data_IF_297465269795
#
_entry.id   IF_297465269795
#
_cell.length_a   1.000
_cell.length_b   1.000
_cell.length_c   1.000
_cell.angle_alpha   90.00
_cell.angle_beta   90.00
_cell.angle_gamma   90.00
#
_symmetry.space_group_name_H-M   'P 1'
#
loop_
_entity.id
_entity.type
_entity.pdbx_description
1 polymer ?
#
# COMPACT_ATOMS: atom_id res chain seq x y z
N UNK A 1 16.26 11.55 -17.56
CA UNK A 1 15.82 12.32 -16.23
C UNK A 1 15.32 13.42 -15.73
N UNK A 2 13.80 13.67 -15.06
CA UNK A 2 13.22 14.86 -14.64
C UNK A 2 13.86 14.98 -13.58
N UNK A 3 14.76 16.54 -14.00
CA UNK A 3 15.16 16.77 -12.84
C UNK A 3 14.28 17.58 -11.66
N UNK A 4 13.65 16.68 -10.19
CA UNK A 4 13.15 17.56 -9.45
C UNK A 4 13.97 18.34 -8.31
N UNK A 5 14.07 19.76 -8.55
CA UNK A 5 14.53 20.46 -7.62
C UNK A 5 13.67 21.28 -6.82
N UNK A 6 13.82 21.35 -5.84
CA UNK A 6 13.20 22.41 -4.66
C UNK A 6 13.74 23.81 -5.09
N UNK A 7 12.81 24.61 -4.87
CA UNK A 7 13.58 25.31 -4.69
C UNK A 7 14.15 26.28 -3.92
N UNK A 8 15.28 26.64 -4.31
CA UNK A 8 16.12 27.34 -2.80
C UNK A 8 15.24 28.32 -1.68
N UNK A 9 15.92 28.03 -0.55
CA UNK A 9 15.21 28.56 0.19
C UNK A 9 14.03 27.23 0.73
N UNK A 10 13.25 26.69 0.14
CA UNK A 10 12.03 25.65 0.23
C UNK A 10 12.65 24.88 1.30
N UNK A 11 11.24 25.27 2.76
CA UNK A 11 11.52 24.17 3.63
C UNK A 11 10.66 22.87 3.46
N UNK A 12 11.56 21.93 4.09
CA UNK A 12 10.90 21.10 3.83
C UNK A 12 9.95 20.38 4.58
N UNK A 13 9.72 20.88 6.04
CA UNK A 13 8.79 20.95 6.95
C UNK A 13 7.09 21.77 6.23
N UNK A 14 6.88 22.13 5.44
CA UNK A 14 6.11 23.27 4.45
C UNK A 14 6.02 22.50 2.70
N UNK A 15 4.62 22.15 2.67
CA UNK A 15 4.46 21.37 1.49
C UNK A 15 3.41 22.53 0.87
N UNK A 16 3.33 22.49 -0.65
CA UNK A 16 1.43 22.87 -0.84
C UNK A 16 0.35 22.69 -0.45
N UNK A 17 -0.34 23.13 0.02
CA UNK A 17 -1.87 22.81 0.93
C UNK A 17 -2.62 23.72 1.10
N UNK A 18 -3.84 23.63 1.45
CA UNK A 18 -5.17 24.21 1.77
C UNK A 18 -5.14 23.63 3.65
N UNK A 19 -5.69 24.63 4.45
CA UNK A 19 -6.26 24.92 5.88
C UNK A 19 -7.76 24.90 6.06
N UNK A 20 -8.61 23.84 5.74
CA UNK A 20 -9.95 24.05 5.91
C UNK A 20 -10.27 24.00 7.47
N UNK A 21 -11.92 24.20 7.37
CA UNK A 21 -12.24 24.34 8.84
C UNK A 21 -12.76 22.88 9.77
N UNK A 22 -12.68 21.79 8.95
CA UNK A 22 -12.80 20.00 9.74
C UNK A 22 -11.84 20.25 10.23
N UNK A 23 -11.48 18.42 10.96
CA UNK A 23 -10.72 17.48 11.45
C UNK A 23 -10.24 16.77 10.82
N UNK A 24 -10.17 17.16 9.46
CA UNK A 24 -9.52 15.80 8.56
C UNK A 24 -8.59 16.28 7.71
N UNK A 25 -7.34 15.67 7.41
CA UNK A 25 -6.07 15.80 6.71
C UNK A 25 -5.95 14.78 5.46
N UNK A 26 -5.88 15.55 4.19
CA UNK A 26 -5.75 14.62 3.11
C UNK A 26 -4.23 14.96 2.78
N UNK A 27 -3.26 14.15 2.30
CA UNK A 27 -2.22 13.75 2.25
C UNK A 27 -1.66 13.06 0.66
N UNK A 28 -1.15 14.01 0.01
CA UNK A 28 -0.94 13.87 -1.33
C UNK A 28 0.54 13.62 -1.64
N UNK A 29 1.27 13.31 -2.73
CA UNK A 29 2.52 12.96 -3.11
C UNK A 29 3.05 13.68 -3.60
N UNK A 30 2.38 15.00 -4.41
CA UNK A 30 2.61 16.04 -5.51
C UNK A 30 1.20 16.95 -5.24
N UNK A 31 1.19 18.00 -5.49
CA UNK A 31 0.33 19.14 -5.81
C UNK A 31 -0.44 18.92 -7.16
N UNK A 32 0.14 18.31 -8.23
CA UNK A 32 -1.02 17.91 -9.12
C UNK A 32 -1.93 16.91 -8.82
N UNK A 33 -1.71 15.86 -7.84
CA UNK A 33 -2.56 14.77 -7.79
C UNK A 33 -3.74 15.69 -6.41
N UNK A 34 -3.40 16.58 -5.61
CA UNK A 34 -4.07 17.16 -4.83
C UNK A 34 -5.11 18.10 -5.89
N UNK A 35 -4.48 18.55 -6.35
CA UNK A 35 -5.39 19.33 -7.73
C UNK A 35 -6.21 18.71 -8.68
N UNK A 36 -5.42 17.77 -8.63
CA UNK A 36 -6.93 16.45 -9.58
C UNK A 36 -8.04 15.74 -8.31
N UNK A 37 -7.23 15.26 -7.68
CA UNK A 37 -8.16 14.89 -6.73
C UNK A 37 -9.40 16.46 -6.25
N UNK A 38 -9.13 17.74 -6.08
CA UNK A 38 -10.27 18.72 -5.38
C UNK A 38 -10.76 18.72 -6.99
N UNK A 39 -10.30 18.52 -8.33
CA UNK A 39 -11.25 18.81 -9.39
C UNK A 39 -12.23 17.38 -9.85
N UNK A 40 -11.72 16.43 -9.31
CA UNK A 40 -12.69 15.24 -9.29
C UNK A 40 -13.84 15.17 -8.22
N UNK A 41 -13.15 15.88 -7.24
CA UNK A 41 -14.60 15.49 -5.50
C UNK A 41 -14.92 17.32 -5.57
N UNK A 42 -14.94 18.38 -6.10
CA UNK A 42 -15.41 19.61 -5.86
C UNK A 42 -16.19 19.75 -4.97
N UNK A 43 -16.98 18.95 -4.46
CA UNK A 43 -18.15 19.30 -3.12
C UNK A 43 -17.62 19.34 -2.02
N UNK A 44 -17.72 20.42 -1.25
CA UNK A 44 -17.32 21.24 -0.07
C UNK A 44 -16.17 20.45 0.50
N UNK A 45 -15.21 20.48 -0.61
CA UNK A 45 -13.80 20.60 -0.54
C UNK A 45 -13.22 21.41 0.95
N UNK A 46 -13.32 22.87 0.79
CA UNK A 46 -12.80 23.87 1.89
C UNK A 46 -13.09 23.26 3.31
N UNK A 47 -13.97 22.44 4.08
CA UNK A 47 -14.09 21.94 4.90
C UNK A 47 -13.33 21.04 5.66
N UNK A 48 -12.54 20.50 4.19
CA UNK A 48 -11.02 19.33 4.61
C UNK A 48 -9.81 20.57 4.82
N UNK A 49 -8.55 20.02 5.13
CA UNK A 49 -7.59 20.00 5.18
C UNK A 49 -6.40 19.54 4.49
N UNK A 50 -5.62 19.95 3.47
CA UNK A 50 -5.03 18.97 2.39
C UNK A 50 -3.58 19.67 2.56
N UNK A 51 -2.44 18.97 2.22
CA UNK A 51 -0.83 18.65 2.56
C UNK A 51 -0.11 17.53 1.42
N UNK A 52 0.30 18.55 0.68
CA UNK A 52 1.44 17.52 -0.34
C UNK A 52 3.10 17.16 0.27
N UNK A 53 3.52 16.27 0.29
CA UNK A 53 4.65 16.04 1.10
C UNK A 53 5.62 15.97 0.01
N UNK A 54 5.64 16.65 -1.12
CA UNK A 54 6.79 16.86 -2.59
C UNK A 54 7.57 15.61 -2.85
N UNK A 55 7.14 14.33 -2.71
CA UNK A 55 7.70 13.40 -2.45
C UNK A 55 7.07 12.17 -1.11
N UNK A 56 7.52 11.61 -0.48
CA UNK A 56 6.79 10.57 0.83
C UNK A 56 7.71 10.77 1.82
N UNK A 57 8.35 12.10 2.28
CA UNK A 57 8.58 12.30 3.46
C UNK A 57 7.44 12.87 4.26
N UNK A 58 7.67 12.35 5.84
CA UNK A 58 6.57 12.74 6.53
C UNK A 58 6.32 14.36 6.92
N UNK A 59 7.44 15.06 6.71
CA UNK A 59 8.06 16.28 7.90
C UNK A 59 6.78 17.22 7.33
N UNK A 60 6.36 17.51 6.01
CA UNK A 60 5.06 18.26 6.03
C UNK A 60 3.91 17.61 7.01
N UNK A 61 3.05 16.59 6.25
CA UNK A 61 2.38 15.61 7.33
C UNK A 61 2.44 16.39 8.68
N UNK A 62 3.78 15.84 8.97
CA UNK A 62 3.72 16.08 10.77
C UNK A 62 3.81 17.50 11.16
N UNK A 63 3.65 19.00 10.50
CA UNK A 63 3.69 19.93 10.71
C UNK A 63 2.72 20.74 10.61
N UNK A 64 1.72 20.31 9.49
CA UNK A 64 0.37 20.60 9.14
C UNK A 64 -0.40 19.93 10.68
N UNK A 65 -0.16 18.77 10.96
CA UNK A 65 -1.00 18.28 12.74
C UNK A 65 -0.49 18.83 13.32
N UNK A 66 0.66 19.36 13.72
CA UNK A 66 0.83 20.22 14.73
C UNK A 66 0.66 21.60 14.73
N UNK A 67 0.42 22.00 13.45
CA UNK A 67 -0.06 23.79 13.70
C UNK A 67 -1.41 23.59 13.70
N UNK A 68 -2.01 22.68 13.38
CA UNK A 68 -3.49 22.29 13.51
C UNK A 68 -3.88 21.34 14.60
N UNK A 69 -4.30 21.65 15.84
CA UNK A 69 -4.32 20.63 16.88
C UNK A 69 -5.98 20.02 16.65
N UNK A 70 -6.97 20.58 15.77
CA UNK A 70 -7.84 19.90 16.28
C UNK A 70 -8.48 18.63 14.72
N UNK A 71 -7.03 19.01 13.94
CA UNK A 71 -6.90 17.29 12.57
C UNK A 71 -6.62 16.25 13.61
N UNK A 72 -7.89 15.35 13.74
CA UNK A 72 -7.70 14.02 14.54
C UNK A 72 -7.53 12.39 13.16
N UNK A 73 -7.97 13.20 12.25
CA UNK A 73 -8.17 12.38 10.81
C UNK A 73 -7.00 12.21 9.70
N UNK A 74 -6.45 11.42 9.69
CA UNK A 74 -5.81 11.27 8.09
C UNK A 74 -5.86 10.32 7.35
N UNK A 75 -6.11 11.48 6.03
CA UNK A 75 -6.45 10.23 4.84
C UNK A 75 -4.96 9.87 4.08
N UNK A 76 -4.24 9.34 4.03
CA UNK A 76 -3.60 9.38 2.50
C UNK A 76 -3.57 9.13 1.61
N UNK A 77 -3.92 9.86 0.57
CA UNK A 77 -4.06 9.50 -1.06
C UNK A 77 -2.91 9.36 -1.96
N UNK A 78 -1.65 8.85 -1.15
CA UNK A 78 -0.18 8.58 -1.89
C UNK A 78 -0.73 7.98 -3.84
N UNK A 79 0.16 8.09 -4.37
CA UNK A 79 0.66 6.82 -5.63
C UNK A 79 -0.05 5.34 -5.38
N UNK A 80 -0.85 5.25 -6.75
CA UNK A 80 -1.21 3.60 -6.73
C UNK A 80 -0.26 2.78 -7.05
N UNK A 81 0.98 3.08 -6.94
CA UNK A 81 1.92 2.00 -7.14
C UNK A 81 3.14 1.77 -5.94
N UNK A 82 3.76 0.60 -6.24
CA UNK A 82 4.51 0.21 -5.30
C UNK A 82 4.97 0.87 -3.90
N UNK A 83 5.41 2.23 -4.62
CA UNK A 83 6.58 2.93 -3.72
C UNK A 83 5.35 3.84 -3.06
N UNK A 84 4.30 4.09 -3.44
CA UNK A 84 3.19 4.93 -2.88
C UNK A 84 2.75 4.04 -1.61
N UNK A 85 2.12 2.73 -2.15
CA UNK A 85 1.75 1.64 -1.14
C UNK A 85 2.59 1.46 0.03
N UNK A 86 3.70 1.35 0.02
CA UNK A 86 4.31 1.51 0.58
C UNK A 86 4.90 2.78 1.61
N UNK A 87 4.79 3.67 1.46
CA UNK A 87 5.04 4.76 1.51
C UNK A 87 3.98 4.98 2.92
N UNK A 88 2.68 4.69 2.21
CA UNK A 88 1.37 4.92 3.05
C UNK A 88 1.40 3.94 4.49
N UNK A 89 2.13 2.78 4.31
CA UNK A 89 1.91 2.02 5.51
C UNK A 89 3.13 2.15 6.38
N UNK A 90 4.43 2.96 5.85
CA UNK A 90 5.37 3.72 7.02
C UNK A 90 4.41 4.99 7.49
N UNK A 91 3.96 5.76 6.59
CA UNK A 91 3.53 7.04 7.10
C UNK A 91 2.33 6.47 8.73
N UNK A 92 1.49 5.82 7.80
CA UNK A 92 0.37 5.64 8.80
C UNK A 92 1.11 4.61 10.13
N UNK A 93 2.28 3.79 10.03
CA UNK A 93 2.64 3.69 11.20
C UNK A 93 3.76 4.76 12.24
N UNK A 94 4.31 6.12 11.54
CA UNK A 94 4.50 6.91 11.86
C UNK A 94 3.69 7.97 12.70
N UNK A 95 2.83 8.06 11.95
CA UNK A 95 1.30 8.27 12.95
C UNK A 95 0.64 8.20 14.14
N UNK A 96 0.53 7.04 13.93
CA UNK A 96 0.08 5.91 15.33
C UNK A 96 1.57 6.31 16.10
N UNK A 97 2.53 6.40 16.40
CA UNK A 97 3.63 6.57 17.07
C UNK A 97 3.46 7.83 17.33
N UNK A 98 3.07 9.09 16.82
CA UNK A 98 2.95 10.19 17.38
C UNK A 98 1.24 10.02 17.92
N UNK A 99 0.50 9.30 18.13
CA UNK A 99 -1.07 9.56 18.71
C UNK A 99 -2.16 9.47 17.85
N UNK A 100 -1.45 9.80 16.02
CA UNK A 100 -2.68 9.74 15.60
C UNK A 100 -3.36 8.10 15.37
N UNK A 101 -4.35 7.96 15.39
CA UNK A 101 -5.01 6.66 15.51
C UNK A 101 -6.15 6.29 14.81
N UNK A 102 -6.45 7.63 14.06
CA UNK A 102 -7.62 7.63 12.90
C UNK A 102 -6.94 7.74 11.62
N UNK A 103 -5.78 6.72 10.67
CA UNK A 103 -5.96 6.97 9.48
C UNK A 103 -6.17 5.97 8.68
N UNK A 104 -6.80 6.54 7.50
CA UNK A 104 -7.17 6.05 6.08
C UNK A 104 -6.21 6.53 4.93
N UNK A 105 -6.40 5.21 4.54
CA UNK A 105 -6.11 5.33 3.24
C UNK A 105 -7.14 5.48 1.94
N UNK A 106 -6.94 6.50 1.16
CA UNK A 106 -7.89 6.47 -0.23
C UNK A 106 -6.81 6.17 -1.18
N UNK A 107 -7.47 5.57 -2.23
CA UNK A 107 -6.63 5.50 -3.29
C UNK A 107 -7.14 5.69 -4.53
N UNK A 108 -6.55 6.24 -5.69
CA UNK A 108 -6.77 6.40 -7.44
C UNK A 108 -7.43 5.24 -7.93
N UNK A 109 -7.96 5.19 -8.66
CA UNK A 109 -8.24 3.69 -9.71
C UNK A 109 -7.01 3.37 -10.45
N UNK A 110 -6.56 4.61 -11.29
CA UNK A 110 -5.17 4.48 -11.81
C UNK A 110 -3.93 4.70 -11.10
N UNK A 111 -3.16 5.17 -11.75
CA UNK A 111 -1.55 5.30 -11.01
C UNK A 111 -1.98 6.16 -9.69
N UNK A 112 -2.22 7.36 -10.26
CA UNK A 112 -2.48 8.34 -9.38
C UNK A 112 -3.49 9.11 -9.64
N UNK A 113 -3.94 10.26 -9.00
CA UNK A 113 -5.17 11.29 -8.97
C UNK A 113 -5.30 11.63 -10.64
N UNK A 114 -3.99 12.38 -11.19
CA UNK A 114 -3.77 12.82 -11.96
C UNK A 114 -4.45 11.91 -13.83
N UNK A 115 -4.58 10.62 -12.94
CA UNK A 115 -4.33 9.65 -14.30
C UNK A 115 -6.03 9.57 -14.27
N UNK A 116 -6.58 9.64 -12.96
CA UNK A 116 -7.76 9.19 -13.10
C UNK A 116 -8.35 10.43 -13.58
N UNK A 117 -7.73 11.42 -13.31
CA UNK A 117 -8.62 12.95 -13.58
C UNK A 117 -8.80 12.80 -15.51
N UNK A 118 -7.41 12.43 -16.21
CA UNK A 118 -7.09 12.24 -17.35
C UNK A 118 -8.20 10.98 -17.91
N UNK A 119 -8.67 10.14 -17.26
CA UNK A 119 -9.64 9.18 -17.13
C UNK A 119 -11.25 9.73 -17.41
N UNK A 120 -11.39 10.56 -16.53
CA UNK A 120 -12.41 11.11 -16.53
C UNK A 120 -12.51 11.93 -18.25
N UNK A 121 -11.78 12.30 -18.59
CA UNK A 121 -11.72 13.15 -19.81
C UNK A 121 -11.27 12.21 -21.14
N UNK A 122 -11.15 11.40 -20.91
CA UNK A 122 -10.96 9.92 -22.22
C UNK A 122 -9.72 9.77 -23.08
N UNK A 123 -8.60 10.70 -21.97
CA UNK A 123 -7.33 10.51 -22.31
C UNK A 123 -6.53 9.37 -21.80
N UNK A 124 -5.82 8.80 -22.46
CA UNK A 124 -4.89 7.95 -22.16
C UNK A 124 -4.17 7.85 -20.65
N UNK A 125 -4.56 6.68 -19.71
CA UNK A 125 -3.79 6.74 -18.54
C UNK A 125 -3.45 5.69 -18.20
N UNK A 126 -2.28 5.70 -17.16
CA UNK A 126 -1.29 4.87 -16.29
C UNK A 126 -2.27 3.93 -15.62
N UNK A 127 -2.19 2.97 -15.62
CA UNK A 127 -2.96 1.83 -14.90
C UNK A 127 -2.54 1.98 -13.40
N UNK A 128 -3.26 1.51 -12.23
CA UNK A 128 -2.83 1.32 -11.03
C UNK A 128 -2.02 0.10 -10.98
N UNK A 129 -0.93 0.17 -9.92
CA UNK A 129 -0.14 -0.68 -9.60
C UNK A 129 0.31 -1.60 -8.17
N UNK A 130 -0.20 -2.68 -8.33
CA UNK A 130 -0.59 -3.27 -7.17
C UNK A 130 0.81 -3.92 -6.57
N UNK A 131 1.10 -3.32 -5.40
CA UNK A 131 2.70 -3.48 -4.67
C UNK A 131 2.47 -5.54 -4.68
N UNK A 132 3.87 -6.21 -5.35
CA UNK A 132 3.96 -7.41 -5.17
C UNK A 132 3.53 -8.08 -3.90
N UNK A 133 3.89 -7.43 -2.77
CA UNK A 133 3.15 -8.15 -1.56
C UNK A 133 1.59 -8.66 -1.37
N UNK A 134 1.14 -7.61 -2.54
CA UNK A 134 -0.47 -8.14 -2.61
C UNK A 134 -1.08 -8.28 -3.46
N UNK A 135 -0.72 -8.97 -5.06
CA UNK A 135 -0.18 -9.93 -5.45
C UNK A 135 -0.07 -11.33 -4.91
N UNK A 136 0.99 -11.14 -4.23
CA UNK A 136 1.72 -12.38 -3.67
C UNK A 136 0.30 -12.96 -2.54
N UNK A 137 -0.64 -11.95 -2.16
CA UNK A 137 -1.50 -12.16 -0.74
C UNK A 137 -2.81 -12.88 -2.01
N UNK A 138 -2.94 -12.27 -2.86
CA UNK A 138 -4.15 -12.73 -3.87
C UNK A 138 -3.97 -14.41 -4.63
N UNK A 139 -2.54 -14.61 -4.95
CA UNK A 139 -2.22 -15.70 -5.29
C UNK A 139 -2.38 -16.80 -4.24
N UNK A 140 -2.43 -16.04 -2.78
CA UNK A 140 -2.49 -16.73 -1.58
C UNK A 140 -4.11 -17.09 -1.42
N UNK A 141 -4.82 -16.06 -1.91
CA UNK A 141 -6.07 -16.15 -1.32
C UNK A 141 -6.69 -17.69 -2.31
N UNK A 142 -6.58 -17.83 -3.68
CA UNK A 142 -6.57 -18.78 -4.38
C UNK A 142 -5.70 -20.10 -3.96
N UNK A 143 -4.81 -20.15 -3.48
CA UNK A 143 -3.47 -21.42 -2.86
C UNK A 143 -4.81 -21.42 -1.70
N UNK A 144 -5.02 -20.99 -0.79
CA UNK A 144 -5.69 -21.31 0.48
C UNK A 144 -7.47 -22.26 0.03
N UNK A 145 -7.83 -21.18 -1.14
CA UNK A 145 -9.37 -21.92 -1.11
C UNK A 145 -8.74 -23.08 -1.86
N UNK A 146 -7.43 -23.66 -2.66
CA UNK A 146 -7.71 -25.04 -3.66
C UNK A 146 -6.74 -26.11 -2.23
N UNK A 147 -5.93 -25.46 -0.91
CA UNK A 147 -5.91 -26.48 0.04
C UNK A 147 -7.07 -26.84 0.91
N UNK A 148 -8.03 -25.54 1.16
CA UNK A 148 -9.00 -25.91 1.92
C UNK A 148 -10.16 -26.61 0.95
N UNK A 149 -10.13 -26.63 0.00
CA UNK A 149 -10.78 -27.75 -0.95
C UNK A 149 -10.40 -29.08 -1.05
N UNK A 150 -9.28 -29.21 -1.19
CA UNK A 150 -8.73 -30.38 -1.70
C UNK A 150 -8.35 -31.58 0.06
N UNK A 151 -8.19 -30.45 0.62
CA UNK A 151 -7.84 -31.51 2.33
C UNK A 151 -8.95 -31.45 2.96
N UNK A 152 -10.10 -30.90 2.94
CA UNK A 152 -11.38 -31.46 3.75
C UNK A 152 -10.73 -30.46 4.64
N UNK A 153 -10.00 -29.30 5.32
CA UNK A 153 -9.72 -29.32 6.90
C UNK A 153 -11.12 -27.87 7.12
N UNK A 154 -11.86 -28.47 7.94
CA UNK A 154 -12.57 -27.89 8.58
C UNK A 154 -12.68 -27.19 9.58
N UNK A 155 -10.97 -27.02 9.77
CA UNK A 155 -10.81 -26.07 10.96
C UNK A 155 -9.10 -25.21 10.86
N UNK A 156 -8.60 -24.73 9.61
CA UNK A 156 -7.68 -24.04 8.91
C UNK A 156 -8.29 -22.64 9.26
N UNK A 157 -7.46 -22.27 10.59
CA UNK A 157 -7.12 -21.11 11.48
C UNK A 157 -6.74 -20.08 10.43
N UNK A 158 -7.22 -19.42 9.75
CA UNK A 158 -6.81 -18.37 8.60
C UNK A 158 -5.36 -17.83 8.96
N UNK A 159 -5.63 -17.22 10.26
CA UNK A 159 -4.18 -16.46 11.17
C UNK A 159 -2.90 -17.56 10.82
N UNK A 160 -3.36 -19.16 11.07
CA UNK A 160 -2.30 -20.35 11.41
C UNK A 160 -1.37 -20.65 10.08
N UNK A 161 -2.39 -20.45 8.65
CA UNK A 161 -2.10 -20.78 7.71
C UNK A 161 -1.33 -19.35 7.13
N UNK A 162 -1.83 -18.22 7.28
CA UNK A 162 -0.78 -16.58 6.73
C UNK A 162 1.13 -16.93 7.63
N UNK A 163 0.43 -17.38 8.92
CA UNK A 163 1.87 -17.76 9.22
C UNK A 163 3.14 -18.48 8.99
N UNK A 164 2.59 -19.79 8.90
CA UNK A 164 3.17 -20.83 8.00
C UNK A 164 3.56 -19.98 6.60
N UNK A 165 3.12 -19.66 5.73
CA UNK A 165 3.20 -19.27 4.49
C UNK A 165 4.62 -18.21 4.76
N UNK A 166 4.29 -17.30 5.03
CA UNK A 166 5.07 -16.21 5.19
C UNK A 166 6.69 -16.81 5.38
N UNK A 167 6.88 -17.91 6.32
CA UNK A 167 8.10 -18.57 6.55
C UNK A 167 8.16 -19.16 5.52
N UNK A 168 7.39 -20.47 4.41
CA UNK A 168 7.65 -21.07 4.22
C UNK A 168 8.31 -20.63 2.33
N UNK A 169 7.44 -19.23 2.33
CA UNK A 169 7.29 -18.52 0.94
C UNK A 169 9.24 -17.72 1.45
N UNK A 170 9.61 -17.41 2.43
CA UNK A 170 10.82 -16.53 2.54
C UNK A 170 12.15 -17.53 2.85
N UNK A 171 11.70 -18.90 3.09
CA UNK A 171 12.52 -19.66 2.92
C UNK A 171 12.88 -20.19 1.30
N UNK A 172 11.73 -20.46 0.80
CA UNK A 172 11.79 -20.77 -0.54
C UNK A 172 12.40 -19.11 -1.34
N UNK A 173 12.78 -18.31 -0.80
CA UNK A 173 13.34 -17.15 -1.35
C UNK A 173 14.97 -17.34 -1.25
N UNK A 174 15.06 -17.75 -0.10
CA UNK A 174 16.48 -18.43 0.42
C UNK A 174 17.20 -19.03 -0.55
N UNK A 175 16.63 -19.79 -1.16
CA UNK A 175 16.89 -21.06 -2.36
C UNK A 175 16.79 -22.32 -1.51
N UNK A 176 16.58 -22.67 -0.56
CA UNK A 176 16.04 -23.37 0.26
C UNK A 176 15.04 -24.58 -0.41
N UNK A 177 15.45 -25.23 -1.43
CA UNK A 177 14.86 -26.78 -2.50
C UNK A 177 13.46 -27.50 -1.60
N UNK A 178 12.51 -27.41 -2.18
CA UNK A 178 11.51 -28.62 -2.32
C UNK A 178 11.44 -29.66 -0.65
N UNK A 179 12.71 -30.52 -0.81
CA UNK A 179 12.86 -31.66 -0.22
C UNK A 179 13.49 -30.69 1.01
N UNK A 180 14.19 -29.75 1.36
CA UNK A 180 14.93 -29.35 2.49
C UNK A 180 13.95 -28.49 3.85
N UNK A 181 12.61 -28.05 2.62
CA UNK A 181 11.17 -27.73 3.09
C UNK A 181 10.40 -28.72 3.60
N UNK A 182 10.17 -30.04 3.07
CA UNK A 182 9.19 -31.05 3.59
C UNK A 182 9.94 -31.40 4.35
N UNK A 183 11.18 -31.31 4.89
CA UNK A 183 11.38 -32.26 6.46
C UNK A 183 11.59 -30.97 7.65
N UNK A 184 11.24 -29.88 7.16
CA UNK A 184 11.33 -28.86 8.41
C UNK A 184 9.50 -28.49 8.81
N UNK A 185 9.05 -29.01 8.13
CA UNK A 185 7.40 -28.82 8.02
C UNK A 185 6.73 -30.08 8.48
N UNK A 186 5.98 -30.77 9.49
CA UNK A 186 5.03 -32.07 9.69
C UNK A 186 4.05 -31.36 9.14
N UNK A 187 3.18 -32.86 8.63
CA UNK A 187 2.00 -32.81 8.43
C UNK A 187 1.67 -31.66 8.01
N UNK A 188 0.69 -30.77 7.74
CA UNK A 188 -0.27 -30.14 7.24
C UNK A 188 0.69 -29.08 6.95
N UNK A 189 1.78 -28.80 7.36
CA UNK A 189 2.60 -28.04 6.74
C UNK A 189 3.72 -28.65 5.38
N UNK A 190 3.98 -29.97 5.38
CA UNK A 190 4.12 -30.42 3.88
C UNK A 190 3.03 -30.67 2.81
N UNK A 191 1.87 -30.75 3.16
CA UNK A 191 1.06 -30.64 2.19
C UNK A 191 0.74 -29.16 1.34
N UNK A 192 0.96 -28.31 2.55
CA UNK A 192 0.80 -26.64 2.44
C UNK A 192 2.23 -26.25 1.70
N UNK A 193 3.29 -27.02 1.80
CA UNK A 193 4.15 -26.64 0.84
C UNK A 193 4.18 -27.50 -0.62
N UNK A 194 3.44 -28.26 -0.90
CA UNK A 194 3.30 -28.72 -2.51
C UNK A 194 2.99 -28.17 -3.21
N UNK A 195 1.63 -27.27 -2.43
CA UNK A 195 0.29 -26.47 -3.16
C UNK A 195 1.24 -25.88 -3.21
N UNK A 196 1.91 -24.56 -2.54
CA UNK A 196 2.43 -23.77 -2.86
C UNK A 196 3.40 -24.00 -4.04
N UNK A 197 4.46 -24.88 -3.41
CA UNK A 197 5.16 -24.96 -4.91
C UNK A 197 4.66 -24.82 -6.37
N UNK A 198 3.18 -25.58 -6.50
CA UNK A 198 2.76 -26.28 -7.94
C UNK A 198 2.08 -24.43 -7.95
N UNK A 199 1.58 -23.70 -7.32
CA UNK A 199 1.42 -22.51 -7.01
C UNK A 199 1.94 -21.36 -8.23
N UNK A 200 3.02 -21.38 -7.66
CA UNK A 200 4.43 -20.53 -7.81
C UNK A 200 5.15 -21.11 -8.97
N UNK A 201 5.14 -22.14 -9.21
CA UNK A 201 5.17 -22.87 -11.03
C UNK A 201 4.66 -22.45 -12.15
N UNK A 202 3.28 -22.21 -11.55
CA UNK A 202 1.53 -21.96 -12.24
C UNK A 202 2.38 -20.60 -12.66
N UNK A 203 2.30 -19.87 -11.70
CA UNK A 203 2.43 -18.08 -11.97
C UNK A 203 3.28 -18.13 -12.20
N UNK A 204 5.03 -18.59 -12.68
CA UNK A 204 5.94 -18.14 -13.38
C UNK A 204 6.59 -17.70 -12.41
N UNK A 205 6.68 -17.77 -11.02
CA UNK A 205 7.35 -17.60 -9.97
C UNK A 205 8.33 -18.39 -10.08
N UNK A 206 9.60 -17.80 -10.10
CA UNK A 206 11.27 -18.46 -9.66
C UNK A 206 11.05 -18.86 -8.81
N UNK A 207 10.94 -20.33 -8.69
CA UNK A 207 11.88 -20.83 -7.09
C UNK A 207 13.47 -20.90 -7.19
N UNK A 208 13.76 -20.40 -5.82
CA UNK A 208 15.39 -20.38 -6.20
C UNK A 208 15.85 -21.72 -6.09
N UNK A 209 17.11 -22.00 -7.14
CA UNK A 209 17.27 -23.50 -7.13
C UNK A 209 18.52 -23.41 -6.32
#
# INVERSE_FOLDING_TARGET
RSFRLNQEGSEAAYGFGYRGTGNRLYVFEAPIDLLSFLSLYPENWQGNSYITLNGVAEHAMLQALKDNPRLDTVVLCLDHDPAGIEACGRLAEILVRNGYGAVKRLQSACKDWNEDLKGRYGEETIPAQEHPRVMECRAWTEVLKEVTESINIKYANRSYICRYYQDIYNELKKGRGREQLTDAFDGPGMLLTGVLVRCMEKEGIALGR
#
